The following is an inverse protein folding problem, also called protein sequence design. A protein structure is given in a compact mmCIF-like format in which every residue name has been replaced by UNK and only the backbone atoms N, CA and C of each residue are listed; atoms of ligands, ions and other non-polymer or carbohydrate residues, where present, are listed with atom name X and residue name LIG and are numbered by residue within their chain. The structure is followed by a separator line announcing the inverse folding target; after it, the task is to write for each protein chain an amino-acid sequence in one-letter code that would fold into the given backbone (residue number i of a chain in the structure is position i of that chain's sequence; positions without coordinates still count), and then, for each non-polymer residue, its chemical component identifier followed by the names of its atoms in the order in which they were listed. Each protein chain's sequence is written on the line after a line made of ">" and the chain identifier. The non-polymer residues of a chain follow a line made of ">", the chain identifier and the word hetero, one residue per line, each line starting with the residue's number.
data_IF_533747722827
#
_entry.id   IF_533747722827
#
_cell.length_a   1.000
_cell.length_b   1.000
_cell.length_c   1.000
_cell.angle_alpha   90.00
_cell.angle_beta   90.00
_cell.angle_gamma   90.00
#
_symmetry.space_group_name_H-M   'P 1'
#
loop_
_entity.id
_entity.type
_entity.pdbx_description
1 polymer ?
#
# COMPACT_ATOMS: atom_id res chain seq x y z
N UNK A 1 -16.80 -2.63 -69.96
CA UNK A 1 -17.02 -2.84 -68.88
C UNK A 1 -16.05 -3.96 -67.85
N UNK A 2 -15.21 -3.30 -67.68
CA UNK A 2 -13.94 -4.77 -66.67
C UNK A 2 -14.92 -4.39 -64.94
N UNK A 3 -14.90 -5.10 -64.32
CA UNK A 3 -15.12 -5.23 -63.00
C UNK A 3 -13.69 -5.89 -62.19
N UNK A 4 -12.83 -5.04 -61.81
CA UNK A 4 -11.71 -5.08 -61.25
C UNK A 4 -12.50 -6.02 -59.53
N UNK A 5 -12.70 -7.02 -59.10
CA UNK A 5 -12.32 -7.71 -57.95
C UNK A 5 -11.32 -7.39 -57.49
N UNK A 6 -11.67 -7.09 -56.07
CA UNK A 6 -10.73 -6.35 -54.91
C UNK A 6 -10.84 -8.25 -54.41
N UNK A 7 -9.74 -8.66 -54.48
CA UNK A 7 -9.56 -9.72 -53.35
C UNK A 7 -8.83 -8.96 -52.36
N UNK A 8 -9.49 -9.31 -51.35
CA UNK A 8 -9.45 -8.62 -49.58
C UNK A 8 -8.22 -9.91 -49.28
N UNK A 9 -7.25 -10.02 -49.11
CA UNK A 9 -6.40 -10.80 -48.08
C UNK A 9 -6.73 -10.94 -46.76
N UNK A 10 -7.51 -12.19 -46.30
CA UNK A 10 -7.89 -12.07 -44.96
C UNK A 10 -6.25 -12.85 -44.56
N UNK A 11 -5.91 -11.81 -43.73
CA UNK A 11 -4.92 -12.68 -42.56
C UNK A 11 -5.42 -13.37 -41.98
N UNK A 12 -5.02 -15.07 -42.25
CA UNK A 12 -5.25 -15.74 -41.20
C UNK A 12 -4.54 -15.16 -39.42
N UNK A 13 -5.28 -15.10 -38.72
CA UNK A 13 -4.85 -15.18 -37.61
C UNK A 13 -4.47 -16.29 -36.48
N UNK A 14 -3.22 -16.93 -36.37
CA UNK A 14 -3.04 -18.25 -35.58
C UNK A 14 -3.08 -17.36 -34.03
N UNK A 15 -3.82 -18.56 -33.44
CA UNK A 15 -4.05 -18.44 -32.04
C UNK A 15 -2.78 -19.29 -31.34
N UNK A 16 -2.15 -18.11 -30.57
CA UNK A 16 -0.60 -18.73 -29.36
C UNK A 16 -1.69 -18.85 -28.09
N UNK A 17 -0.82 -20.41 -27.73
CA UNK A 17 -1.45 -20.38 -26.39
C UNK A 17 -0.08 -20.31 -25.37
N UNK A 18 -0.44 -20.06 -24.21
CA UNK A 18 0.70 -20.43 -23.31
C UNK A 18 0.33 -20.49 -22.25
N UNK A 19 1.11 -20.21 -21.16
CA UNK A 19 0.83 -20.12 -19.52
C UNK A 19 2.24 -19.19 -18.84
N UNK A 20 1.56 -18.65 -17.43
CA UNK A 20 2.22 -17.65 -16.58
C UNK A 20 2.45 -18.36 -15.47
N UNK A 21 3.57 -18.72 -15.21
CA UNK A 21 3.68 -19.10 -13.68
C UNK A 21 5.11 -18.55 -13.32
N UNK A 22 4.95 -18.40 -11.80
CA UNK A 22 6.21 -18.11 -10.89
C UNK A 22 7.63 -18.87 -11.56
N UNK A 23 8.36 -18.16 -10.82
CA UNK A 23 9.76 -19.10 -11.17
C UNK A 23 10.28 -19.34 -10.16
N UNK A 24 9.85 -18.96 -8.94
CA UNK A 24 10.35 -19.70 -7.69
C UNK A 24 9.39 -20.87 -7.20
N UNK A 25 8.10 -20.73 -7.06
CA UNK A 25 6.85 -21.89 -6.54
C UNK A 25 6.18 -22.84 -7.85
N UNK A 26 6.84 -22.23 -8.99
CA UNK A 26 5.96 -22.90 -10.24
C UNK A 26 4.39 -22.73 -10.23
N UNK A 27 3.70 -21.50 -9.23
CA UNK A 27 2.20 -21.66 -8.92
C UNK A 27 2.04 -20.69 -10.66
N UNK A 28 0.48 -20.87 -10.85
CA UNK A 28 -0.16 -20.33 -11.93
C UNK A 28 -0.07 -18.56 -11.62
N UNK A 29 0.37 -17.76 -12.95
CA UNK A 29 -0.16 -16.76 -12.11
C UNK A 29 -1.53 -16.08 -12.85
N UNK A 30 -2.47 -15.62 -12.03
CA UNK A 30 -3.64 -14.86 -12.89
C UNK A 30 -3.86 -14.07 -12.86
N UNK A 31 -4.30 -13.75 -13.93
CA UNK A 31 -4.79 -12.15 -14.56
C UNK A 31 -3.10 -11.14 -15.13
N UNK A 32 -2.43 -11.92 -14.97
CA UNK A 32 -1.16 -11.82 -15.97
C UNK A 32 -0.91 -10.91 -17.02
N UNK A 33 -0.84 -9.79 -17.83
CA UNK A 33 -0.76 -9.09 -18.77
C UNK A 33 0.00 -9.70 -19.61
N UNK A 34 -0.15 -9.79 -20.99
CA UNK A 34 0.07 -10.44 -22.29
C UNK A 34 0.16 -9.56 -23.42
N UNK A 35 1.05 -8.92 -23.96
CA UNK A 35 0.92 -8.21 -24.69
C UNK A 35 1.80 -7.89 -25.70
N UNK A 36 1.43 -8.17 -26.91
CA UNK A 36 2.56 -7.85 -28.04
C UNK A 36 3.04 -6.43 -28.13
N UNK A 37 4.63 -6.96 -27.71
CA UNK A 37 5.40 -5.55 -27.85
C UNK A 37 5.23 -4.51 -29.09
N UNK A 38 4.92 -3.14 -28.54
CA UNK A 38 4.55 -2.15 -29.87
C UNK A 38 3.35 -2.02 -30.19
N UNK A 39 2.27 -2.91 -29.52
CA UNK A 39 1.00 -2.74 -29.94
C UNK A 39 -0.03 -2.85 -28.54
N UNK A 40 -0.97 -2.04 -28.63
CA UNK A 40 -2.16 -2.45 -27.63
C UNK A 40 -3.01 -3.93 -27.35
N UNK A 41 -2.71 -4.81 -28.69
CA UNK A 41 -3.28 -6.00 -28.62
C UNK A 41 -2.83 -6.72 -27.50
N UNK A 42 -3.28 -7.35 -26.76
CA UNK A 42 -2.89 -8.55 -25.18
C UNK A 42 -4.11 -9.12 -24.50
N UNK A 43 -4.10 -10.02 -23.75
CA UNK A 43 -5.17 -10.74 -22.99
C UNK A 43 -4.43 -11.04 -21.64
N UNK A 44 -5.31 -11.31 -21.04
CA UNK A 44 -4.87 -11.48 -19.36
C UNK A 44 -4.80 -13.05 -19.50
N UNK A 45 -4.05 -13.77 -17.99
CA UNK A 45 -4.46 -14.99 -17.48
C UNK A 45 -5.26 -15.49 -16.86
N UNK A 46 -5.93 -16.85 -16.83
CA UNK A 46 -6.67 -16.88 -16.28
C UNK A 46 -6.35 -17.57 -15.23
N UNK A 47 -7.04 -18.47 -14.53
CA UNK A 47 -6.99 -18.92 -13.46
C UNK A 47 -5.91 -19.83 -13.24
N UNK A 48 -5.70 -20.78 -14.19
CA UNK A 48 -4.68 -21.92 -14.60
C UNK A 48 -3.46 -20.80 -15.45
N UNK A 49 -3.41 -19.91 -15.14
CA UNK A 49 -2.29 -18.72 -15.70
C UNK A 49 -2.03 -18.81 -16.99
N UNK A 50 -3.58 -19.55 -17.96
CA UNK A 50 -3.18 -19.94 -19.30
C UNK A 50 -3.91 -18.49 -20.07
N UNK A 51 -3.08 -18.53 -20.99
CA UNK A 51 -3.73 -17.62 -22.13
C UNK A 51 -3.53 -17.66 -23.87
N UNK A 52 -4.82 -17.42 -24.21
CA UNK A 52 -4.75 -17.20 -25.41
C UNK A 52 -4.95 -16.08 -26.51
N UNK A 53 -3.92 -15.98 -27.22
CA UNK A 53 -3.58 -14.27 -27.86
C UNK A 53 -3.51 -14.61 -29.49
N UNK A 54 -4.65 -14.24 -30.15
CA UNK A 54 -4.68 -14.09 -31.56
C UNK A 54 -3.39 -13.10 -32.37
N UNK A 55 -2.43 -13.68 -33.01
CA UNK A 55 -1.29 -13.40 -33.70
C UNK A 55 -1.29 -13.42 -35.04
N UNK A 56 -0.84 -12.27 -35.93
CA UNK A 56 -1.11 -11.85 -37.37
C UNK A 56 0.35 -12.73 -37.82
N UNK A 57 0.90 -12.42 -37.30
CA UNK A 57 2.58 -12.98 -37.96
C UNK A 57 3.54 -13.30 -37.19
N UNK A 58 4.30 -14.59 -37.28
CA UNK A 58 5.84 -15.02 -36.80
C UNK A 58 6.77 -13.96 -37.41
N UNK A 59 8.24 -14.24 -36.69
CA UNK A 59 7.96 -14.37 -35.26
C UNK A 59 7.92 -13.40 -34.72
N UNK A 60 6.74 -13.30 -32.99
CA UNK A 60 6.40 -11.75 -32.44
C UNK A 60 7.00 -11.99 -30.88
N UNK A 61 7.04 -11.09 -31.02
CA UNK A 61 7.99 -10.52 -29.24
C UNK A 61 6.77 -10.08 -28.26
N UNK A 62 6.24 -11.02 -27.31
CA UNK A 62 5.27 -10.95 -26.51
C UNK A 62 6.34 -10.34 -24.78
N UNK A 63 5.28 -9.09 -24.75
CA UNK A 63 5.44 -8.53 -22.84
C UNK A 63 4.92 -9.44 -22.24
N UNK A 64 4.88 -9.73 -21.38
CA UNK A 64 4.69 -10.19 -20.06
C UNK A 64 4.67 -9.53 -18.71
N UNK A 65 3.59 -8.92 -17.68
CA UNK A 65 3.99 -8.14 -16.80
C UNK A 65 2.69 -8.69 -15.67
N UNK A 66 2.86 -8.77 -14.74
CA UNK A 66 2.26 -8.81 -13.46
C UNK A 66 2.79 -7.84 -12.02
N UNK A 67 1.96 -7.28 -11.09
CA UNK A 67 1.90 -6.29 -10.19
C UNK A 67 3.13 -7.20 -9.17
N UNK A 68 4.00 -6.64 -9.18
CA UNK A 68 5.00 -7.56 -7.72
C UNK A 68 6.08 -8.57 -8.97
N UNK A 69 6.35 -8.58 -10.26
CA UNK A 69 6.75 -9.46 -11.01
C UNK A 69 7.67 -8.66 -12.05
N UNK A 70 8.81 -9.26 -12.47
CA UNK A 70 9.52 -8.08 -13.08
C UNK A 70 9.04 -8.57 -14.92
N UNK A 71 8.84 -7.25 -15.34
CA UNK A 71 8.09 -7.34 -16.36
C UNK A 71 9.48 -8.49 -17.63
N UNK A 72 8.87 -9.26 -18.40
CA UNK A 72 9.53 -10.20 -19.53
C UNK A 72 9.31 -10.23 -20.65
N UNK A 73 10.05 -10.11 -21.41
CA UNK A 73 10.14 -10.19 -23.09
C UNK A 73 10.74 -11.70 -23.55
N UNK A 74 9.49 -11.83 -24.21
CA UNK A 74 9.74 -13.68 -24.75
C UNK A 74 9.59 -13.23 -26.34
N UNK A 75 10.33 -13.83 -27.11
CA UNK A 75 10.54 -13.64 -28.28
C UNK A 75 9.74 -15.60 -29.18
N UNK A 76 8.59 -15.61 -29.68
CA UNK A 76 7.62 -16.35 -30.06
C UNK A 76 7.73 -16.56 -31.81
N UNK A 77 8.69 -18.24 -32.05
CA UNK A 77 8.74 -18.39 -33.14
C UNK A 77 7.64 -18.83 -33.94
N UNK A 78 7.10 -19.94 -33.53
CA UNK A 78 5.91 -20.62 -33.92
C UNK A 78 4.15 -20.62 -33.00
N UNK A 79 3.34 -20.60 -33.62
CA UNK A 79 1.52 -20.88 -32.82
C UNK A 79 2.09 -22.30 -31.71
N UNK A 80 3.06 -23.39 -32.35
CA UNK A 80 2.73 -24.92 -31.97
C UNK A 80 3.59 -24.44 -31.27
N UNK A 81 4.39 -23.39 -30.59
CA UNK A 81 5.26 -24.02 -29.07
C UNK A 81 4.51 -23.65 -28.04
N UNK A 82 4.39 -24.77 -26.93
CA UNK A 82 3.91 -24.81 -25.70
C UNK A 82 4.78 -23.52 -24.65
N UNK A 83 4.21 -22.26 -24.56
CA UNK A 83 4.90 -21.16 -24.26
C UNK A 83 4.66 -21.40 -22.57
N UNK A 84 6.02 -21.35 -22.35
CA UNK A 84 5.36 -21.19 -21.02
C UNK A 84 7.05 -19.90 -20.31
N UNK A 85 5.93 -19.24 -20.03
CA UNK A 85 7.14 -17.84 -19.42
C UNK A 85 6.46 -17.79 -17.87
N UNK A 86 8.07 -17.46 -17.25
CA UNK A 86 8.66 -17.62 -15.91
C UNK A 86 8.42 -16.20 -15.17
N UNK A 87 8.08 -15.49 -15.07
CA UNK A 87 7.83 -14.53 -14.15
C UNK A 87 8.98 -14.17 -12.96
N UNK A 88 9.75 -13.84 -12.52
CA UNK A 88 10.43 -13.39 -11.15
C UNK A 88 10.08 -12.55 -10.34
N UNK A 89 9.19 -12.97 -8.91
CA UNK A 89 9.03 -11.99 -8.20
C UNK A 89 9.90 -10.68 -8.75
N UNK A 90 9.51 -9.42 -8.38
CA UNK A 90 10.08 -8.24 -8.44
C UNK A 90 10.71 -7.70 -7.52
N UNK A 91 12.20 -8.68 -7.24
CA UNK A 91 12.47 -8.00 -5.98
C UNK A 91 13.97 -6.91 -7.03
N UNK A 92 13.16 -5.88 -6.31
CA UNK A 92 13.68 -4.60 -6.95
C UNK A 92 14.81 -4.89 -5.93
N UNK A 93 16.18 -5.66 -6.30
CA UNK A 93 17.47 -5.23 -5.46
C UNK A 93 17.59 -3.71 -5.43
N UNK A 94 16.93 -3.15 -4.59
CA UNK A 94 17.57 -1.60 -3.91
C UNK A 94 18.70 -2.05 -3.05
N UNK A 95 20.14 -2.12 -4.31
CA UNK A 95 21.62 -2.41 -3.85
C UNK A 95 21.99 -0.58 -3.42
N UNK A 96 20.76 0.02 -3.31
CA UNK A 96 21.24 0.96 -2.60
C UNK A 96 20.42 1.22 -1.36
N UNK A 97 21.35 0.99 0.03
CA UNK A 97 21.73 0.66 1.06
C UNK A 97 20.61 1.64 1.65
N UNK A 98 18.98 1.61 1.07
CA UNK A 98 18.13 2.37 1.78
C UNK A 98 18.25 1.50 3.38
N UNK A 99 19.36 2.52 4.22
CA UNK A 99 18.99 3.06 5.19
C UNK A 99 17.67 3.09 6.17
N UNK A 100 16.87 2.20 5.74
CA UNK A 100 15.60 2.41 6.58
C UNK A 100 15.74 1.87 8.07
N UNK A 101 15.96 2.51 8.92
CA UNK A 101 16.10 2.29 10.23
C UNK A 101 14.67 1.57 10.35
N UNK A 102 14.14 0.72 10.02
CA UNK A 102 12.98 -0.45 10.49
C UNK A 102 13.71 -1.20 11.40
N UNK A 103 13.13 -0.23 12.52
CA UNK A 103 13.08 -0.70 13.90
C UNK A 103 12.69 -2.15 14.32
N UNK A 104 11.27 -2.56 12.94
CA UNK A 104 11.44 -4.35 12.85
C UNK A 104 11.54 -4.75 11.77
N UNK A 105 12.72 -5.90 12.26
CA UNK A 105 13.73 -6.02 11.46
C UNK A 105 12.52 -7.78 11.04
N UNK A 106 12.64 -8.49 9.98
CA UNK A 106 11.86 -9.58 9.57
C UNK A 106 12.30 -10.81 10.44
N UNK A 107 13.40 -10.58 11.32
CA UNK A 107 13.53 -11.60 12.89
C UNK A 107 13.11 -11.07 13.63
N UNK A 108 12.50 -9.69 13.64
CA UNK A 108 11.21 -9.45 15.03
C UNK A 108 10.41 -9.98 14.87
N UNK A 109 9.74 -9.88 13.49
CA UNK A 109 8.29 -10.59 13.19
C UNK A 109 7.78 -11.79 13.20
N UNK A 110 9.48 -12.98 13.40
CA UNK A 110 9.69 -14.17 13.62
C UNK A 110 9.89 -14.01 15.15
N UNK A 111 10.25 -13.00 15.94
CA UNK A 111 9.86 -12.99 17.47
C UNK A 111 8.58 -13.75 17.88
N UNK A 112 8.21 -14.24 19.40
CA UNK A 112 7.18 -14.45 19.61
C UNK A 112 6.50 -13.46 20.02
N UNK A 113 6.60 -12.51 19.20
CA UNK A 113 5.63 -10.83 19.79
C UNK A 113 4.52 -10.98 18.47
N UNK A 114 2.87 -10.78 19.06
CA UNK A 114 2.01 -10.91 17.62
C UNK A 114 1.98 -9.41 17.30
N UNK A 115 2.47 -10.07 16.02
CA UNK A 115 2.10 -8.78 14.82
C UNK A 115 1.24 -8.77 14.30
N UNK A 116 0.53 -7.87 14.19
CA UNK A 116 -0.74 -7.22 13.30
C UNK A 116 -0.17 -6.36 11.93
N UNK A 117 -0.53 -6.65 10.69
CA UNK A 117 -0.65 -6.12 9.64
C UNK A 117 -1.64 -5.41 8.92
N UNK A 118 -1.62 -4.64 8.44
CA UNK A 118 -2.55 -3.68 7.64
C UNK A 118 -1.84 -3.15 6.83
N UNK A 119 -2.08 -3.82 5.00
CA UNK A 119 -1.24 -3.01 4.10
C UNK A 119 -1.78 -1.86 3.72
N UNK A 120 -1.48 -1.69 1.80
CA UNK A 120 -1.70 -0.82 0.75
C UNK A 120 -3.87 -1.11 0.92
N UNK A 121 -3.57 -2.13 0.92
CA UNK A 121 -5.14 -2.28 0.20
C UNK A 121 -6.19 -2.69 0.98
N UNK A 122 -5.90 -2.55 2.42
CA UNK A 122 -6.71 -2.82 3.29
C UNK A 122 -6.30 -1.63 4.39
N UNK A 123 -5.86 -0.85 3.99
CA UNK A 123 -6.25 0.48 4.36
C UNK A 123 -6.81 1.51 3.00
N UNK A 124 -6.70 1.32 2.39
CA UNK A 124 -7.77 1.99 1.17
C UNK A 124 -9.33 1.14 1.16
N UNK A 125 -9.26 0.03 1.33
CA UNK A 125 -10.64 -0.46 1.42
C UNK A 125 -11.20 -0.54 3.09
N UNK A 126 -10.33 0.08 3.57
CA UNK A 126 -11.24 0.01 5.04
C UNK A 126 -12.29 1.49 5.31
N UNK A 127 -13.42 0.86 5.91
CA UNK A 127 -14.66 1.43 5.90
C UNK A 127 -15.31 3.14 6.53
N UNK A 128 -13.79 2.90 7.24
CA UNK A 128 -13.41 4.28 7.67
C UNK A 128 -13.04 5.40 7.36
N UNK A 129 -13.28 6.36 8.26
CA UNK A 129 -12.81 8.08 7.55
C UNK A 129 -11.45 8.15 7.68
N UNK A 130 -10.69 7.11 8.61
CA UNK A 130 -9.02 7.09 8.61
C UNK A 130 -8.55 5.84 8.79
N UNK A 131 -7.97 5.60 8.03
CA UNK A 131 -6.80 4.40 8.36
C UNK A 131 -6.82 3.65 9.49
N UNK A 132 -6.71 5.07 10.56
CA UNK A 132 -5.83 4.60 12.09
C UNK A 132 -7.85 4.10 12.63
N UNK A 133 -8.78 4.45 12.21
CA UNK A 133 -9.82 3.51 12.54
C UNK A 133 -9.86 2.29 12.44
N UNK A 134 -9.34 1.98 10.99
CA UNK A 134 -9.62 0.78 10.45
C UNK A 134 -8.41 -0.08 11.60
N UNK A 135 -7.93 0.08 11.68
CA UNK A 135 -6.49 -0.17 13.33
C UNK A 135 -7.72 -1.28 14.00
N UNK A 136 -9.09 -0.78 14.21
CA UNK A 136 -9.75 -1.81 15.59
C UNK A 136 -10.62 -2.51 14.93
N UNK A 137 -10.00 -3.05 13.25
CA UNK A 137 -9.99 -4.15 13.06
C UNK A 137 -9.56 -5.08 13.26
N UNK A 138 -8.59 -5.12 13.41
CA UNK A 138 -7.01 -6.21 13.48
C UNK A 138 -7.37 -6.61 14.92
N UNK A 139 -6.88 -7.96 14.88
CA UNK A 139 -7.38 -8.61 16.53
C UNK A 139 -6.89 -8.79 17.11
N UNK A 140 -7.42 -8.19 18.47
CA UNK A 140 -6.87 -7.81 19.90
C UNK A 140 -6.53 -6.46 19.69
N UNK A 141 -7.10 -5.64 18.84
CA UNK A 141 -6.61 -4.28 18.53
C UNK A 141 -7.94 -3.68 19.36
N UNK A 142 -8.27 -2.77 20.48
CA UNK A 142 -9.30 -1.35 20.81
C UNK A 142 -8.94 -0.44 20.51
N UNK A 143 -9.67 0.85 19.89
CA UNK A 143 -9.90 1.61 19.34
C UNK A 143 -10.48 2.86 20.46
N UNK A 144 -9.87 3.44 21.22
CA UNK A 144 -10.67 4.71 22.03
C UNK A 144 -10.45 6.09 20.95
N UNK A 145 -11.83 6.30 20.95
CA UNK A 145 -11.84 7.90 19.99
C UNK A 145 -11.94 9.07 21.55
N UNK A 146 -10.98 9.70 21.61
CA UNK A 146 -10.87 11.06 22.03
C UNK A 146 -11.53 12.09 21.46
N UNK A 147 -10.92 12.40 19.89
CA UNK A 147 -12.22 13.41 19.34
C UNK A 147 -11.74 12.85 17.55
N UNK A 148 -12.67 13.36 16.71
CA UNK A 148 -12.36 13.00 15.58
C UNK A 148 -11.00 12.47 14.59
N UNK A 149 -9.48 13.02 15.16
CA UNK A 149 -8.61 12.95 14.68
C UNK A 149 -8.08 12.61 15.50
N UNK A 150 -8.24 12.38 16.75
CA UNK A 150 -7.45 11.92 18.33
C UNK A 150 -7.83 10.23 18.62
N UNK A 151 -6.84 9.38 17.81
CA UNK A 151 -7.34 8.09 18.45
C UNK A 151 -6.49 7.00 19.55
N UNK A 152 -6.62 6.53 19.94
CA UNK A 152 -5.59 5.92 21.06
C UNK A 152 -5.90 4.46 20.90
N UNK A 153 -4.72 4.05 20.45
CA UNK A 153 -4.34 2.50 19.96
C UNK A 153 -4.29 2.01 21.68
N UNK A 154 -5.13 0.76 22.12
CA UNK A 154 -4.80 -0.11 22.72
C UNK A 154 -4.65 -1.08 22.08
N UNK A 155 -3.88 -2.33 22.82
CA UNK A 155 -3.81 -3.91 22.72
C UNK A 155 -4.48 -4.71 23.87
N UNK A 156 -4.59 -6.23 23.35
CA UNK A 156 -4.58 -7.55 24.39
C UNK A 156 -5.81 -6.55 25.85
N UNK A 157 -6.62 -5.76 25.52
CA UNK A 157 -7.63 -5.27 26.65
C UNK A 157 -7.22 -4.47 27.56
N UNK A 158 -6.32 -3.98 27.09
CA UNK A 158 -5.64 -3.14 28.43
C UNK A 158 -6.01 -1.65 27.75
N UNK A 159 -7.30 -1.40 27.91
CA UNK A 159 -7.98 0.10 27.42
C UNK A 159 -7.64 1.61 28.63
N UNK A 160 -6.79 1.73 28.22
CA UNK A 160 -6.27 3.48 28.60
C UNK A 160 -7.05 4.26 27.63
N UNK A 161 -7.51 5.96 28.33
CA UNK A 161 -7.80 6.71 27.66
C UNK A 161 -6.31 7.86 27.36
N UNK A 162 -5.42 7.48 28.01
CA UNK A 162 -4.12 7.82 27.81
C UNK A 162 -3.14 7.62 26.44
N UNK A 163 -2.50 8.09 25.79
CA UNK A 163 -1.92 7.41 24.79
C UNK A 163 -0.71 7.75 24.87
N UNK A 164 0.12 7.50 26.20
CA UNK A 164 1.65 7.66 26.72
C UNK A 164 2.16 6.63 26.75
N UNK A 165 1.30 5.69 26.93
CA UNK A 165 1.61 3.90 27.03
C UNK A 165 1.69 3.27 25.07
N UNK A 166 1.51 3.76 24.02
CA UNK A 166 1.64 3.21 23.17
C UNK A 166 2.40 3.86 22.63
N UNK A 167 3.37 3.19 21.45
CA UNK A 167 4.62 3.86 20.88
C UNK A 167 3.89 4.08 19.62
N UNK A 168 4.66 5.01 18.85
CA UNK A 168 4.05 5.15 17.69
C UNK A 168 5.43 5.74 16.80
N UNK A 169 5.63 4.83 15.26
CA UNK A 169 6.67 4.69 15.01
C UNK A 169 6.23 5.00 13.16
N UNK A 170 7.07 6.23 12.39
CA UNK A 170 7.07 6.20 11.33
C UNK A 170 8.05 6.12 10.22
N UNK A 171 8.59 5.15 9.92
CA UNK A 171 9.54 4.82 9.09
C UNK A 171 11.02 4.74 10.40
N UNK A 172 10.58 4.04 11.48
CA UNK A 172 11.60 3.30 12.81
C UNK A 172 11.61 4.96 13.57
N UNK A 173 11.43 6.24 13.02
CA UNK A 173 11.26 7.20 14.12
C UNK A 173 10.11 7.60 14.67
N UNK A 174 10.41 8.13 16.33
CA UNK A 174 9.58 7.74 17.09
C UNK A 174 8.65 9.47 17.03
N UNK A 175 7.23 9.00 16.79
CA UNK A 175 6.13 10.26 16.47
C UNK A 175 5.64 10.78 17.47
N UNK A 176 6.41 11.12 18.64
CA UNK A 176 6.25 11.73 20.18
C UNK A 176 5.85 13.37 19.60
N UNK A 177 4.87 13.97 19.91
CA UNK A 177 4.80 15.52 20.09
C UNK A 177 5.81 15.77 20.74
N UNK A 178 6.79 16.91 20.36
CA UNK A 178 7.42 17.56 21.07
C UNK A 178 7.13 18.01 23.15
N UNK A 179 7.13 17.82 23.91
CA UNK A 179 6.70 18.21 25.25
C UNK A 179 5.74 17.47 25.74
N UNK A 180 5.33 16.56 25.02
CA UNK A 180 3.92 16.08 25.75
C UNK A 180 4.40 14.83 26.08
N UNK A 181 5.42 14.04 25.41
CA UNK A 181 5.67 12.59 25.32
C UNK A 181 4.97 11.79 25.07
N UNK A 182 3.91 11.74 23.92
CA UNK A 182 3.41 10.94 23.92
C UNK A 182 2.82 10.98 22.40
N UNK A 183 2.54 10.59 21.25
CA UNK A 183 2.12 10.16 20.00
C UNK A 183 0.44 11.02 19.76
N UNK A 184 0.28 11.88 18.76
CA UNK A 184 -1.48 12.51 18.79
C UNK A 184 -2.20 11.65 17.66
N UNK A 185 -1.79 10.38 17.75
CA UNK A 185 -2.58 9.36 16.95
C UNK A 185 -2.18 9.87 15.06
N UNK A 186 -3.15 10.30 14.51
CA UNK A 186 -3.16 10.61 13.06
C UNK A 186 -3.29 12.21 12.99
N UNK A 187 -3.32 12.78 14.15
CA UNK A 187 -3.05 14.50 14.01
C UNK A 187 -1.80 14.99 13.27
N UNK A 188 -0.44 13.90 13.84
CA UNK A 188 0.71 14.12 13.36
C UNK A 188 1.60 13.40 12.35
N UNK A 189 2.13 13.31 11.40
CA UNK A 189 2.58 12.49 10.96
C UNK A 189 1.99 11.49 9.45
N UNK A 190 2.38 10.57 8.86
CA UNK A 190 2.19 10.32 7.61
C UNK A 190 0.79 10.27 7.37
N UNK A 191 -0.06 11.17 6.07
CA UNK A 191 -1.45 10.72 5.31
C UNK A 191 -1.68 9.79 5.07
N UNK A 192 -2.95 9.19 5.24
CA UNK A 192 -2.94 7.96 4.82
C UNK A 192 -2.72 7.86 3.28
N UNK A 193 -2.58 8.85 2.23
CA UNK A 193 -1.95 8.63 0.81
C UNK A 193 -0.54 8.49 0.75
N UNK A 194 0.42 8.34 2.21
CA UNK A 194 2.15 8.26 1.73
C UNK A 194 2.13 6.60 2.63
N UNK A 195 0.92 6.44 3.56
CA UNK A 195 0.86 5.24 4.55
C UNK A 195 1.15 3.82 3.42
N UNK A 196 2.18 3.03 3.53
CA UNK A 196 2.01 1.63 2.76
C UNK A 196 1.72 0.52 3.09
N UNK A 197 2.06 0.46 4.72
CA UNK A 197 1.89 -0.80 5.79
C UNK A 197 1.97 0.10 7.39
N UNK A 198 1.04 -0.55 8.33
CA UNK A 198 1.25 -0.40 9.07
C UNK A 198 0.91 -2.09 9.91
N UNK A 199 2.19 -1.89 11.09
CA UNK A 199 2.16 -3.15 11.84
C UNK A 199 2.14 -2.21 13.18
N UNK A 200 1.21 -3.26 13.83
CA UNK A 200 0.86 -3.14 15.33
C UNK A 200 1.27 -4.70 16.04
N UNK A 201 2.63 -4.03 16.79
CA UNK A 201 3.13 -5.26 17.57
C UNK A 201 2.15 -5.09 19.29
N UNK A 202 1.74 -6.00 19.51
CA UNK A 202 0.30 -6.04 20.34
C UNK A 202 1.23 -6.37 21.99
N UNK A 203 0.97 -5.62 22.50
CA UNK A 203 1.43 -6.02 24.00
C UNK A 203 2.59 -5.33 24.47
N UNK A 204 2.95 -5.50 25.57
CA UNK A 204 4.39 -5.15 26.11
C UNK A 204 5.33 -5.54 25.00
N UNK A 205 6.25 -4.77 25.00
CA UNK A 205 7.17 -5.03 24.02
C UNK A 205 8.66 -3.66 24.08
N UNK A 206 8.45 -3.06 25.45
CA UNK A 206 9.53 -2.07 26.12
C UNK A 206 11.25 -2.22 25.57
N UNK A 207 11.10 -4.06 25.95
CA UNK A 207 12.58 -4.73 26.08
C UNK A 207 13.23 -4.29 23.83
N UNK A 208 12.08 -4.51 23.25
CA UNK A 208 12.92 -3.96 21.87
C UNK A 208 12.56 -2.43 21.62
N UNK A 209 11.78 -1.74 22.01
CA UNK A 209 11.12 -0.51 21.58
C UNK A 209 11.54 0.82 22.29
N UNK A 210 12.07 0.51 24.02
CA UNK A 210 11.81 1.50 25.12
C UNK A 210 10.84 1.51 25.68
N UNK A 211 10.31 2.58 26.91
CA UNK A 211 9.52 2.89 27.66
C UNK A 211 8.27 2.90 27.27
N UNK A 212 8.23 3.50 26.12
CA UNK A 212 7.24 3.95 25.88
C UNK A 212 6.02 2.79 24.98
N UNK A 213 6.87 1.86 24.93
CA UNK A 213 5.90 0.51 24.27
C UNK A 213 5.59 -0.40 25.50
N UNK A 214 4.85 -0.12 26.51
CA UNK A 214 4.04 -0.57 27.51
C UNK A 214 2.89 -1.48 27.16
N UNK A 215 2.30 -1.10 26.25
CA UNK A 215 0.36 -0.95 25.61
C UNK A 215 0.60 -1.22 24.01
N UNK A 216 1.76 -1.53 23.62
CA UNK A 216 1.85 -1.43 21.98
C UNK A 216 2.77 -0.60 20.92
N UNK A 217 3.33 -1.27 20.33
CA UNK A 217 3.90 -0.50 19.16
C UNK A 217 3.20 -0.19 17.75
N UNK A 218 3.03 0.99 17.57
CA UNK A 218 2.51 1.45 15.83
C UNK A 218 3.64 1.29 15.21
N UNK A 219 3.41 0.57 14.20
CA UNK A 219 4.30 0.92 13.53
C UNK A 219 4.50 1.45 11.79
N UNK A 220 3.81 2.25 11.31
CA UNK A 220 3.94 2.97 9.78
C UNK A 220 4.99 3.01 8.98
N UNK A 221 5.09 2.41 7.84
CA UNK A 221 5.97 2.36 6.80
C UNK A 221 5.24 3.51 5.97
N UNK A 222 6.14 4.36 5.61
CA UNK A 222 5.44 5.08 4.16
C UNK A 222 6.01 4.56 2.62
N UNK A 223 5.21 5.04 1.77
CA UNK A 223 5.04 4.78 0.30
C UNK A 223 6.94 5.23 0.22
N UNK A 224 7.80 4.43 -0.59
CA UNK A 224 9.07 4.92 -1.07
C UNK A 224 9.12 5.69 -2.74
N UNK A 225 9.39 6.70 -2.48
CA UNK A 225 9.72 7.31 -4.08
C UNK A 225 9.59 6.63 -5.41
N UNK A 226 11.17 5.76 -5.20
CA UNK A 226 10.73 4.94 -5.92
C UNK A 226 9.96 3.66 -6.77
N UNK A 227 8.97 3.18 -5.64
CA UNK A 227 8.10 2.22 -5.51
C UNK A 227 7.25 2.50 -5.94
N UNK A 228 6.56 3.64 -5.51
CA UNK A 228 5.29 4.83 -5.66
C UNK A 228 5.80 6.14 -6.11
N UNK A 229 6.20 6.13 -7.63
CA UNK A 229 6.12 7.63 -8.25
C UNK A 229 4.87 8.36 -8.49
N UNK A 230 5.31 9.62 -8.72
CA UNK A 230 3.84 10.42 -9.57
C UNK A 230 3.11 11.42 -8.34
N UNK A 231 2.07 11.97 -8.95
CA UNK A 231 1.18 12.74 -8.16
C UNK A 231 -0.17 11.67 -7.75
N UNK A 232 -0.22 11.86 -6.31
CA UNK A 232 -1.71 12.02 -5.75
C UNK A 232 -2.61 12.66 -5.10
N UNK A 233 -3.79 13.17 -5.50
CA UNK A 233 -4.33 13.61 -4.44
C UNK A 233 -5.79 13.13 -4.19
N UNK A 234 -6.34 13.48 -2.73
CA UNK A 234 -7.54 13.28 -2.26
C UNK A 234 -8.30 14.36 -1.65
N UNK A 235 -9.52 13.98 -1.45
CA UNK A 235 -10.45 14.90 -1.12
C UNK A 235 -11.37 14.16 -0.35
N UNK A 236 -11.85 14.25 0.58
CA UNK A 236 -12.93 13.86 1.79
C UNK A 236 -13.54 15.07 1.93
N UNK A 237 -15.24 14.47 2.34
CA UNK A 237 -16.30 15.44 2.75
C UNK A 237 -16.60 15.03 3.74
N UNK A 238 -17.60 15.25 4.23
CA UNK A 238 -18.44 14.81 5.21
C UNK A 238 -19.36 15.54 6.33
N UNK A 239 -19.87 15.14 7.07
CA UNK A 239 -20.61 15.37 7.98
C UNK A 239 -19.86 16.33 9.25
N UNK A 240 -20.47 17.22 9.90
CA UNK A 240 -19.65 18.25 10.91
C UNK A 240 -18.64 19.38 10.07
N UNK A 241 -18.73 19.86 8.67
CA UNK A 241 -17.97 20.56 8.07
C UNK A 241 -16.58 19.76 7.68
N UNK A 242 -16.54 18.42 8.19
CA UNK A 242 -15.33 17.35 7.75
C UNK A 242 -14.97 17.99 6.05
N UNK A 243 -14.17 18.54 6.03
CA UNK A 243 -13.49 18.84 5.05
C UNK A 243 -11.94 18.26 4.80
N UNK A 244 -11.31 17.50 4.46
CA UNK A 244 -9.69 17.05 3.93
C UNK A 244 -9.40 17.13 2.47
N UNK A 245 -8.08 17.35 2.69
CA UNK A 245 -7.36 17.47 1.35
C UNK A 245 -5.84 17.01 1.63
N UNK A 246 -5.31 16.10 0.95
CA UNK A 246 -4.30 15.55 0.70
C UNK A 246 -3.65 15.52 -0.25
N UNK A 247 -2.76 15.79 -0.31
CA UNK A 247 -1.53 15.83 -2.00
C UNK A 247 -0.03 15.27 -1.60
N UNK A 248 0.29 14.37 -2.55
CA UNK A 248 1.23 13.53 -2.12
C UNK A 248 1.99 13.72 -3.68
N UNK A 249 3.47 14.32 -4.17
CA UNK A 249 4.12 13.87 -5.15
C UNK A 249 5.12 13.45 -4.82
N UNK A 250 5.94 12.50 -5.80
CA UNK A 250 6.88 11.78 -5.34
C UNK A 250 7.42 11.46 -6.79
N UNK A 251 8.97 11.22 -7.02
CA UNK A 251 9.75 11.25 -8.08
C UNK A 251 11.11 10.69 -8.00
N UNK A 252 12.04 10.41 -8.79
CA UNK A 252 13.74 9.55 -8.35
C UNK A 252 14.19 10.14 -9.86
N UNK A 253 15.49 10.03 -9.54
CA UNK A 253 16.77 10.24 -10.77
C UNK A 253 17.02 8.78 -11.13
N UNK A 254 17.48 8.48 -11.81
CA UNK A 254 18.45 7.40 -12.54
C UNK A 254 19.87 7.82 -12.88
N UNK A 255 20.78 6.98 -13.09
CA UNK A 255 21.73 6.79 -13.80
C UNK A 255 21.87 6.65 -15.15
N UNK A 256 22.87 6.93 -15.86
CA UNK A 256 23.06 6.45 -17.10
C UNK A 256 22.78 5.01 -17.23
N UNK A 257 22.73 4.23 -16.31
CA UNK A 257 22.55 2.51 -16.58
C UNK A 257 20.85 2.08 -16.17
N UNK A 258 20.53 3.29 -15.71
CA UNK A 258 18.84 3.23 -15.28
C UNK A 258 18.82 2.91 -13.70
N UNK A 259 19.62 2.75 -12.98
CA UNK A 259 19.98 2.57 -11.19
C UNK A 259 19.05 3.85 -10.76
N UNK A 260 18.31 3.79 -9.50
CA UNK A 260 17.62 5.10 -8.92
C UNK A 260 18.86 5.61 -8.47
N UNK A 261 19.32 6.87 -8.13
CA UNK A 261 20.31 7.57 -7.74
C UNK A 261 19.45 8.04 -6.49
N UNK A 262 18.63 9.11 -6.68
CA UNK A 262 18.48 10.02 -5.78
C UNK A 262 16.17 9.74 -5.97
N UNK A 263 15.59 9.60 -4.83
CA UNK A 263 14.21 9.75 -4.63
C UNK A 263 13.89 10.71 -3.67
N UNK A 264 12.98 11.86 -4.05
CA UNK A 264 12.16 12.26 -3.39
C UNK A 264 10.24 12.58 -3.25
N UNK A 265 10.03 12.75 -2.21
CA UNK A 265 8.50 12.91 -2.13
C UNK A 265 8.03 14.14 -1.36
N UNK A 266 7.04 14.73 -1.31
CA UNK A 266 6.39 15.98 -0.82
C UNK A 266 4.79 15.66 -0.50
N UNK A 267 4.45 15.47 0.97
CA UNK A 267 3.29 15.62 1.19
C UNK A 267 2.96 16.71 1.91
N UNK A 268 1.38 17.35 1.79
CA UNK A 268 0.74 18.24 2.22
C UNK A 268 -0.60 17.42 2.85
N UNK A 269 -0.87 17.59 3.93
CA UNK A 269 -2.06 17.51 4.33
C UNK A 269 -3.33 18.68 5.29
N UNK A 270 -4.10 18.73 4.64
CA UNK A 270 -5.16 20.09 5.90
C UNK A 270 -6.18 18.86 5.81
N UNK A 271 -6.78 18.70 7.37
CA UNK A 271 -7.83 18.31 8.06
C UNK A 271 -8.59 19.10 8.69
N UNK A 272 -10.10 19.52 8.19
CA UNK A 272 -10.89 20.66 9.15
C UNK A 272 -12.43 19.81 9.61
N UNK A 273 -12.88 19.92 10.63
CA UNK A 273 -13.89 19.72 10.66
C UNK A 273 -14.36 20.14 12.26
N UNK A 274 -15.79 20.15 12.55
CA UNK A 274 -16.27 20.11 14.08
C UNK A 274 -16.36 18.90 14.66
N UNK A 275 -15.81 19.01 16.04
CA UNK A 275 -16.30 17.43 16.67
C UNK A 275 -17.30 17.37 17.38
N UNK A 276 -17.37 16.47 17.54
CA UNK A 276 -18.94 15.71 18.66
C UNK A 276 -18.97 16.78 20.09
N UNK A 277 -20.17 17.23 20.36
CA UNK A 277 -20.76 17.90 21.13
C UNK A 277 -21.01 17.05 22.10
N UNK A 278 -20.62 16.95 23.25
CA UNK A 278 -21.44 16.01 24.36
C UNK A 278 -21.99 17.07 25.31
N UNK A 279 -23.50 16.67 25.33
CA UNK A 279 -24.35 17.15 26.02
C UNK A 279 -24.61 16.35 27.47
N UNK A 280 -23.84 17.10 28.74
CA UNK A 280 -24.09 16.67 30.11
C UNK A 280 -25.47 17.12 30.57
N UNK A 281 -26.47 16.07 31.16
CA UNK A 281 -28.12 16.41 31.23
C UNK A 281 -28.00 16.22 32.77
N UNK A 282 -27.03 16.37 33.28
CA UNK A 282 -26.74 16.63 35.23
C UNK A 282 -27.00 17.49 35.78
N UNK A 283 -27.77 17.46 36.27
CA UNK A 283 -27.93 19.03 37.13
C UNK A 283 -26.87 19.19 38.39
N UNK A 284 -26.76 18.12 38.79
CA UNK A 284 -24.87 18.13 39.49
C UNK A 284 -23.66 18.34 39.29
N UNK A 285 -23.67 18.17 38.10
CA UNK A 285 -22.38 18.36 37.35
C UNK A 285 -21.77 20.10 37.13
N UNK A 286 -20.90 20.63 38.35
CA UNK A 286 -20.78 21.99 38.39
C UNK A 286 -19.95 22.56 37.26
N UNK A 287 -19.74 21.55 36.04
CA UNK A 287 -18.93 21.54 35.34
C UNK A 287 -19.26 22.15 33.87
N UNK A 288 -20.40 22.84 34.10
CA UNK A 288 -21.28 23.67 32.64
C UNK A 288 -19.96 25.09 33.25
N UNK A 289 -19.41 25.20 32.22
CA UNK A 289 -18.50 25.58 31.22
C UNK A 289 -18.79 26.34 30.35
N UNK A 290 -19.96 28.00 30.76
CA UNK A 290 -20.33 28.66 29.49
C UNK A 290 -19.66 28.61 28.60
N UNK A 291 -19.61 27.70 27.47
CA UNK A 291 -18.87 28.54 26.57
C UNK A 291 -19.86 30.04 25.65
N UNK A 292 -19.75 31.06 26.13
CA UNK A 292 -20.38 32.24 25.54
C UNK A 292 -18.63 32.46 24.45
#
# INVERSE_FOLDING_TARGET
>A
MVASALAGSTVAQEMLRGRVIDAEFGEAIFSANVIIEGTTNGVTTDFDGQFLLPVSAFPVKLQVSFIGYSMQTVTVQNATDKLTVKLSPDQVLIDAAEVVGNRISEKQKQAPLTVESMDVLAIKEAPSGSFYEGLGNLKGVDVTSASLGFKIINTRGFNSTSPVRSLQLIDGIDNQSPGLNFSLGNFLGASDLDVKSVDIVAGASSAFYGPGAFNGVVSMETKSPFQFPGITVSTKVGERELNELAFRYADYTTDDDGNPVLGFKVNAYRFSAYDWEATNYDPVDGSQVDAS
#
